data_IF_111765854695
#
_entry.id   IF_111765854695
#
_cell.length_a   1.000
_cell.length_b   1.000
_cell.length_c   1.000
_cell.angle_alpha   90.00
_cell.angle_beta   90.00
_cell.angle_gamma   90.00
#
_symmetry.space_group_name_H-M   'P 1'
#
loop_
_entity.id
_entity.type
_entity.pdbx_description
1 polymer ?
#
# COMPACT_ATOMS: atom_id res chain seq x y z
N UNK A 1 47.75 9.91 -53.21
CA UNK A 1 48.33 9.30 -52.80
C UNK A 1 48.83 9.13 -54.27
N UNK A 2 50.51 8.30 -54.70
CA UNK A 2 50.90 7.50 -55.21
C UNK A 2 50.55 5.99 -55.98
N UNK A 3 50.42 6.07 -57.23
CA UNK A 3 49.92 4.50 -57.34
C UNK A 3 51.40 3.76 -57.12
N UNK A 4 51.49 2.48 -56.32
CA UNK A 4 52.25 1.44 -56.46
C UNK A 4 51.47 0.00 -56.72
N UNK A 5 52.50 -0.43 -57.12
CA UNK A 5 52.30 -1.89 -57.64
C UNK A 5 51.85 -3.15 -57.15
N UNK A 6 50.31 -3.65 -56.88
CA UNK A 6 50.45 -4.59 -56.16
C UNK A 6 49.44 -5.79 -56.71
N UNK A 7 49.26 -6.82 -56.03
CA UNK A 7 49.38 -8.25 -56.72
C UNK A 7 50.32 -8.89 -57.85
N UNK A 8 50.01 -10.16 -58.09
CA UNK A 8 50.89 -10.49 -59.00
C UNK A 8 51.01 -10.34 -60.87
N UNK A 9 51.83 -9.67 -61.68
CA UNK A 9 51.69 -9.95 -62.77
C UNK A 9 51.29 -11.34 -63.43
N UNK A 10 50.20 -10.83 -64.53
CA UNK A 10 49.88 -12.02 -65.52
C UNK A 10 49.92 -11.78 -66.84
N UNK A 11 50.44 -12.80 -67.95
CA UNK A 11 50.21 -13.10 -69.39
C UNK A 11 48.83 -12.57 -69.72
N UNK A 12 49.15 -11.56 -70.73
CA UNK A 12 47.52 -11.64 -71.45
C UNK A 12 47.70 -12.41 -72.38
N UNK A 13 46.84 -13.68 -72.63
CA UNK A 13 46.97 -14.74 -73.35
C UNK A 13 45.17 -14.90 -74.21
N UNK A 14 44.60 -14.06 -73.55
CA UNK A 14 43.40 -13.59 -74.62
C UNK A 14 43.21 -12.22 -74.49
N UNK A 15 41.87 -12.21 -75.26
CA UNK A 15 40.92 -10.84 -75.08
C UNK A 15 39.38 -10.91 -74.27
N UNK A 16 40.09 -11.74 -73.33
CA UNK A 16 38.67 -11.58 -71.88
C UNK A 16 39.31 -10.75 -71.19
N UNK A 17 38.27 -10.26 -70.05
CA UNK A 17 38.23 -10.08 -68.51
C UNK A 17 39.79 -10.65 -67.76
N UNK A 18 40.58 -10.12 -67.25
CA UNK A 18 41.39 -11.35 -66.30
C UNK A 18 41.03 -10.45 -65.44
N UNK A 19 41.38 -11.49 -64.37
CA UNK A 19 41.16 -11.40 -62.51
C UNK A 19 42.69 -10.99 -61.79
N UNK A 20 43.23 -10.23 -61.48
CA UNK A 20 44.52 -10.12 -60.78
C UNK A 20 43.87 -10.57 -59.17
N UNK A 21 44.25 -11.46 -58.88
CA UNK A 21 44.04 -11.29 -56.87
C UNK A 21 45.15 -10.37 -56.34
N UNK A 22 44.68 -9.74 -55.42
CA UNK A 22 45.40 -9.56 -54.18
C UNK A 22 45.11 -9.82 -53.21
N UNK A 23 45.71 -10.17 -52.34
CA UNK A 23 46.62 -10.76 -50.84
C UNK A 23 46.01 -9.27 -50.08
N UNK A 24 45.56 -9.82 -48.80
CA UNK A 24 45.47 -8.69 -48.10
C UNK A 24 46.36 -8.09 -47.52
N UNK A 25 47.48 -9.04 -47.15
CA UNK A 25 48.96 -8.49 -46.87
C UNK A 25 49.78 -7.47 -48.15
N UNK A 26 49.45 -7.84 -49.31
CA UNK A 26 49.97 -6.77 -50.62
C UNK A 26 48.91 -5.61 -50.55
N UNK A 27 47.82 -5.79 -50.14
CA UNK A 27 47.16 -4.52 -50.10
C UNK A 27 46.90 -3.61 -48.77
N UNK A 28 47.01 -4.38 -48.09
CA UNK A 28 47.20 -3.45 -46.68
C UNK A 28 49.08 -2.62 -46.38
N UNK A 29 50.18 -3.71 -47.80
CA UNK A 29 51.02 -2.83 -47.17
C UNK A 29 51.54 -1.36 -47.85
N UNK A 30 50.12 -1.13 -48.73
CA UNK A 30 50.21 0.21 -49.87
C UNK A 30 50.75 0.96 -48.60
N UNK A 31 51.74 2.23 -49.03
CA UNK A 31 52.23 3.33 -47.79
C UNK A 31 50.96 4.06 -47.17
N UNK A 32 49.79 3.93 -48.49
CA UNK A 32 48.70 5.15 -47.92
C UNK A 32 47.57 4.42 -47.60
N UNK A 33 48.07 3.02 -47.36
CA UNK A 33 46.86 2.40 -46.33
C UNK A 33 46.34 2.60 -44.76
N UNK A 34 45.52 3.78 -44.52
CA UNK A 34 45.34 4.38 -43.15
C UNK A 34 43.81 4.05 -43.32
N UNK A 35 43.31 4.64 -42.06
CA UNK A 35 42.22 4.41 -42.04
C UNK A 35 41.55 5.65 -41.97
N UNK A 36 40.26 5.98 -42.95
CA UNK A 36 39.47 6.90 -43.61
C UNK A 36 40.70 7.36 -45.22
N UNK A 37 41.60 6.50 -45.51
CA UNK A 37 41.58 6.89 -47.16
C UNK A 37 41.10 6.15 -47.67
N UNK A 38 40.93 6.37 -49.13
CA UNK A 38 40.39 6.23 -50.48
C UNK A 38 41.73 5.68 -51.08
N UNK A 39 41.05 4.44 -51.91
CA UNK A 39 42.13 3.80 -52.52
C UNK A 39 41.48 3.37 -54.19
N UNK A 40 42.22 4.06 -55.02
CA UNK A 40 41.51 3.83 -56.38
C UNK A 40 42.69 2.89 -57.06
N UNK A 41 41.74 2.19 -57.84
CA UNK A 41 42.69 0.79 -58.52
C UNK A 41 42.90 1.34 -60.27
N UNK A 42 43.99 1.21 -60.81
CA UNK A 42 44.09 1.13 -62.36
C UNK A 42 44.96 0.04 -63.19
N UNK A 43 44.70 -0.34 -63.86
CA UNK A 43 45.35 -1.60 -64.68
C UNK A 43 46.50 -1.07 -65.30
N UNK A 44 47.69 -1.54 -65.28
CA UNK A 44 48.99 -1.93 -66.09
C UNK A 44 49.39 -2.73 -66.82
N UNK A 45 49.60 -2.05 -68.36
CA UNK A 45 49.42 -3.11 -69.43
C UNK A 45 50.31 -2.98 -69.91
N UNK A 46 51.46 -3.68 -70.38
CA UNK A 46 52.66 -3.77 -70.82
C UNK A 46 52.88 -4.70 -72.33
N UNK A 47 53.37 -4.41 -73.24
CA UNK A 47 53.63 -5.54 -74.65
C UNK A 47 55.39 -5.43 -74.11
N UNK A 48 55.42 -5.69 -75.78
CA UNK A 48 57.35 -5.99 -75.82
C UNK A 48 58.35 -4.83 -75.81
N UNK A 49 57.64 -3.91 -75.43
CA UNK A 49 58.45 -2.02 -75.91
C UNK A 49 57.61 -1.14 -75.39
N UNK A 50 56.41 -1.38 -74.64
CA UNK A 50 55.43 -0.25 -74.32
C UNK A 50 54.66 -0.63 -73.07
N UNK A 51 54.53 0.71 -72.06
CA UNK A 51 53.88 -0.08 -70.96
C UNK A 51 52.80 1.57 -71.03
N UNK A 52 51.18 0.91 -70.62
CA UNK A 52 50.06 1.61 -70.73
C UNK A 52 49.30 2.01 -69.60
N UNK A 53 49.21 3.10 -69.22
CA UNK A 53 48.81 3.01 -67.39
C UNK A 53 47.00 3.05 -67.85
N UNK A 54 46.18 2.16 -67.39
CA UNK A 54 44.49 2.63 -67.70
C UNK A 54 44.30 3.80 -66.74
N UNK A 55 42.85 4.30 -66.81
CA UNK A 55 42.56 5.14 -65.99
C UNK A 55 42.32 4.18 -64.83
N UNK A 56 42.12 5.57 -63.63
CA UNK A 56 41.40 5.38 -62.19
C UNK A 56 39.86 4.47 -63.00
N UNK A 57 39.54 3.68 -61.81
CA UNK A 57 38.74 3.01 -61.09
C UNK A 57 37.41 4.03 -61.40
N UNK A 58 36.36 3.42 -61.50
CA UNK A 58 35.38 4.65 -61.02
C UNK A 58 34.63 4.37 -59.70
N UNK A 59 34.39 3.00 -58.96
CA UNK A 59 34.91 2.91 -57.64
C UNK A 59 36.06 2.75 -57.00
N UNK A 60 35.62 3.88 -55.87
CA UNK A 60 36.98 4.15 -54.93
C UNK A 60 36.05 2.76 -53.61
N UNK A 61 37.17 2.04 -52.92
CA UNK A 61 37.75 1.49 -51.56
C UNK A 61 38.10 2.49 -50.54
N UNK A 62 36.63 2.60 -49.73
CA UNK A 62 37.17 3.37 -48.13
C UNK A 62 38.00 2.18 -47.29
N UNK A 63 38.91 2.95 -47.00
CA UNK A 63 39.89 2.25 -45.46
C UNK A 63 38.68 2.92 -44.29
N UNK A 64 38.29 1.96 -43.71
CA UNK A 64 37.85 2.02 -42.63
C UNK A 64 38.33 0.67 -41.53
N UNK A 65 39.11 0.65 -40.67
CA UNK A 65 39.27 -0.61 -40.09
C UNK A 65 39.71 0.17 -38.38
N UNK A 66 38.72 1.39 -38.09
CA UNK A 66 38.81 1.85 -37.03
C UNK A 66 37.26 1.41 -36.43
N UNK A 67 37.36 0.65 -35.21
CA UNK A 67 36.31 0.13 -34.71
C UNK A 67 35.44 1.07 -33.90
N UNK A 68 34.11 1.05 -33.30
CA UNK A 68 33.44 1.71 -32.22
C UNK A 68 33.80 2.04 -30.85
N UNK A 69 34.22 3.54 -30.58
CA UNK A 69 35.05 2.97 -29.13
C UNK A 69 34.21 2.34 -28.14
N UNK A 70 35.00 1.37 -27.66
CA UNK A 70 34.38 0.72 -26.48
C UNK A 70 33.67 1.60 -25.60
N UNK A 71 32.49 0.99 -24.78
CA UNK A 71 31.74 1.42 -23.75
C UNK A 71 30.80 0.95 -23.08
N UNK A 72 30.03 1.46 -21.95
CA UNK A 72 28.95 0.30 -20.97
C UNK A 72 27.79 1.16 -21.95
N UNK A 73 26.59 0.18 -21.78
CA UNK A 73 25.20 0.46 -21.88
C UNK A 73 24.98 1.32 -21.00
N UNK A 74 24.00 2.48 -21.37
CA UNK A 74 23.67 3.21 -19.94
C UNK A 74 22.51 2.99 -19.14
N UNK A 75 21.54 3.97 -18.88
CA UNK A 75 20.32 3.45 -18.00
C UNK A 75 19.71 2.62 -19.20
N UNK A 76 18.92 1.24 -17.95
CA UNK A 76 17.62 1.07 -18.35
C UNK A 76 16.50 0.69 -17.58
N UNK A 77 15.57 1.35 -18.13
CA UNK A 77 14.31 1.48 -17.18
C UNK A 77 13.11 1.08 -18.12
N UNK A 78 12.45 -0.10 -17.15
CA UNK A 78 11.16 0.10 -17.24
C UNK A 78 10.02 1.12 -18.16
N UNK A 79 8.86 1.23 -18.83
CA UNK A 79 8.11 1.33 -19.45
C UNK A 79 6.77 1.03 -19.61
N UNK A 80 5.87 1.84 -19.49
CA UNK A 80 4.32 1.95 -19.22
C UNK A 80 4.31 0.77 -18.05
N UNK A 81 2.91 1.04 -17.50
CA UNK A 81 2.63 -0.01 -16.61
C UNK A 81 2.99 0.84 -15.82
N UNK A 82 3.13 0.01 -14.45
CA UNK A 82 3.61 0.08 -12.83
C UNK A 82 5.18 0.44 -12.91
N UNK A 83 6.10 1.41 -13.04
CA UNK A 83 7.41 1.81 -13.11
C UNK A 83 8.25 1.86 -11.63
N UNK A 84 9.02 0.57 -11.06
CA UNK A 84 9.70 0.26 -10.35
C UNK A 84 11.00 0.54 -10.46
N UNK A 85 12.14 1.53 -10.03
CA UNK A 85 13.28 1.44 -10.18
C UNK A 85 14.12 0.05 -10.27
N UNK A 86 14.78 -0.24 -10.88
CA UNK A 86 15.35 -1.73 -11.50
C UNK A 86 14.71 -3.04 -11.48
N UNK A 87 13.56 -3.08 -11.50
CA UNK A 87 12.12 -4.06 -11.46
C UNK A 87 11.86 -3.87 -13.09
N UNK A 88 11.54 -5.23 -13.47
CA UNK A 88 10.13 -5.95 -14.02
C UNK A 88 9.04 -6.30 -13.97
N UNK A 89 8.19 -5.85 -14.02
CA UNK A 89 6.83 -6.56 -13.11
C UNK A 89 6.02 -7.32 -14.49
N UNK A 90 4.58 -7.48 -13.66
CA UNK A 90 3.78 -8.27 -14.64
C UNK A 90 3.00 -6.67 -15.68
N UNK A 91 3.50 -5.69 -15.48
CA UNK A 91 2.42 -4.60 -16.12
C UNK A 91 3.33 -3.77 -17.17
N UNK A 92 4.87 -4.09 -17.00
CA UNK A 92 6.06 -3.41 -17.80
C UNK A 92 5.55 -3.81 -18.98
N UNK A 93 5.35 -3.27 -20.30
CA UNK A 93 5.52 -3.48 -21.79
C UNK A 93 6.63 -3.62 -22.76
N UNK A 94 7.85 -2.51 -21.96
CA UNK A 94 8.90 -2.72 -22.93
C UNK A 94 9.56 -1.81 -21.75
N UNK A 95 11.51 -2.39 -22.30
CA UNK A 95 12.55 -1.50 -21.90
C UNK A 95 13.11 0.04 -22.50
N UNK A 96 13.06 0.87 -21.91
CA UNK A 96 14.13 1.78 -22.67
C UNK A 96 15.48 1.38 -22.13
N UNK A 97 15.92 1.11 -22.90
CA UNK A 97 17.82 1.15 -22.86
C UNK A 97 18.32 2.25 -24.11
N UNK A 98 19.24 2.97 -22.89
CA UNK A 98 20.12 4.52 -23.61
C UNK A 98 21.24 3.81 -23.60
N UNK A 99 22.11 3.76 -25.19
CA UNK A 99 23.03 3.22 -25.46
C UNK A 99 23.89 4.62 -26.12
N UNK A 100 24.60 5.35 -24.91
CA UNK A 100 26.07 5.54 -25.13
C UNK A 100 26.67 5.76 -27.24
N UNK A 101 27.17 6.46 -27.50
CA UNK A 101 28.80 6.23 -28.47
C UNK A 101 28.91 7.68 -28.42
N UNK A 102 30.25 7.85 -29.27
CA UNK A 102 30.87 8.92 -29.12
C UNK A 102 30.39 9.44 -30.68
N UNK A 103 29.86 10.59 -30.74
CA UNK A 103 29.05 11.76 -31.02
C UNK A 103 29.92 12.45 -32.42
N UNK A 104 31.47 11.86 -32.67
CA UNK A 104 32.31 12.56 -33.51
C UNK A 104 32.74 11.53 -34.20
N UNK A 105 32.13 10.34 -33.87
CA UNK A 105 32.83 9.08 -34.45
C UNK A 105 31.68 8.71 -35.54
N UNK A 106 31.95 9.43 -36.99
CA UNK A 106 30.93 9.69 -38.02
C UNK A 106 31.02 7.74 -38.69
N UNK A 107 32.17 6.84 -38.49
CA UNK A 107 31.73 5.90 -38.94
C UNK A 107 30.42 5.26 -38.97
N UNK A 108 29.83 5.49 -37.76
CA UNK A 108 28.52 5.06 -36.71
C UNK A 108 27.50 5.30 -37.61
N UNK A 109 27.84 6.63 -38.83
CA UNK A 109 26.46 6.60 -39.88
C UNK A 109 26.26 5.48 -40.50
N UNK A 110 25.11 5.16 -40.98
CA UNK A 110 24.65 3.95 -41.38
C UNK A 110 25.30 2.46 -40.75
N UNK A 111 25.62 2.71 -39.18
CA UNK A 111 26.16 1.56 -38.33
C UNK A 111 25.02 0.98 -38.21
N UNK A 112 25.05 0.15 -37.07
CA UNK A 112 24.07 -0.67 -36.19
C UNK A 112 24.06 -1.02 -34.64
N UNK A 113 23.35 -0.91 -34.01
CA UNK A 113 23.05 -1.36 -32.67
C UNK A 113 22.33 -2.10 -32.44
N UNK A 114 22.71 -3.54 -32.12
CA UNK A 114 21.80 -4.69 -31.85
C UNK A 114 22.19 -4.98 -29.99
N UNK A 115 21.31 -4.74 -29.61
CA UNK A 115 21.06 -5.06 -28.36
C UNK A 115 21.39 -6.49 -27.92
N UNK A 116 21.98 -6.93 -26.89
CA UNK A 116 22.24 -8.43 -26.39
C UNK A 116 21.30 -8.29 -24.99
N UNK A 117 20.75 -9.45 -23.83
CA UNK A 117 20.47 -9.71 -23.05
C UNK A 117 20.87 -11.17 -22.67
N UNK A 118 20.64 -11.23 -21.36
CA UNK A 118 21.13 -12.61 -20.63
C UNK A 118 20.16 -12.30 -19.14
N UNK A 119 19.87 -13.59 -19.05
CA UNK A 119 19.53 -13.84 -17.22
C UNK A 119 20.26 -14.45 -16.45
N UNK A 120 20.56 -14.05 -15.22
CA UNK A 120 21.20 -14.26 -14.80
C UNK A 120 23.06 -14.47 -15.13
N UNK A 121 23.54 -15.71 -14.99
CA UNK A 121 24.63 -16.01 -15.43
C UNK A 121 24.58 -16.71 -16.71
N UNK A 122 23.73 -16.80 -18.05
CA UNK A 122 23.75 -16.97 -19.24
C UNK A 122 24.48 -16.77 -20.01
N UNK A 123 24.51 -17.15 -21.17
CA UNK A 123 25.46 -16.56 -22.47
C UNK A 123 24.71 -15.25 -22.94
N UNK A 124 24.87 -14.22 -23.24
CA UNK A 124 24.08 -13.32 -24.24
C UNK A 124 23.93 -13.59 -25.34
N UNK A 125 22.61 -13.16 -25.70
CA UNK A 125 21.82 -13.38 -26.92
C UNK A 125 21.22 -12.12 -27.60
N UNK A 126 21.59 -11.88 -28.71
CA UNK A 126 21.24 -11.01 -29.66
C UNK A 126 19.19 -11.03 -29.22
N UNK A 127 18.93 -9.64 -28.70
CA UNK A 127 17.69 -9.62 -28.45
C UNK A 127 16.92 -8.10 -28.71
N UNK A 128 15.59 -8.11 -29.35
CA UNK A 128 15.22 -7.35 -29.85
C UNK A 128 15.93 -6.75 -31.20
N UNK A 129 15.37 -5.96 -31.75
CA UNK A 129 15.73 -5.53 -33.61
C UNK A 129 16.55 -4.52 -33.45
N UNK A 130 17.77 -4.65 -34.61
CA UNK A 130 18.88 -4.00 -34.63
C UNK A 130 18.34 -2.36 -34.89
N UNK A 131 19.31 -1.61 -34.43
CA UNK A 131 18.70 -0.09 -34.76
C UNK A 131 19.84 0.47 -35.99
N UNK A 132 19.81 0.61 -36.75
CA UNK A 132 20.36 1.47 -38.10
C UNK A 132 20.80 3.13 -37.46
N UNK A 133 21.90 3.52 -36.97
CA UNK A 133 22.08 4.79 -36.53
C UNK A 133 22.19 6.17 -38.19
N UNK A 134 21.09 6.59 -38.09
CA UNK A 134 20.50 7.28 -39.33
C UNK A 134 21.29 8.60 -39.26
N UNK A 135 21.75 9.32 -37.89
CA UNK A 135 21.98 10.06 -37.69
C UNK A 135 23.17 10.09 -36.35
N UNK A 136 24.25 10.70 -36.25
CA UNK A 136 25.36 10.45 -35.05
C UNK A 136 24.97 11.04 -34.06
N UNK A 137 23.92 11.06 -33.78
CA UNK A 137 22.94 11.73 -32.12
C UNK A 137 23.51 10.70 -30.89
N UNK A 138 24.34 10.76 -29.69
CA UNK A 138 24.64 10.05 -29.06
C UNK A 138 24.04 10.53 -27.41
N UNK A 139 22.88 10.00 -26.31
CA UNK A 139 22.57 8.43 -26.82
C UNK A 139 21.72 7.80 -27.50
N UNK A 140 21.42 7.09 -27.88
CA UNK A 140 20.28 6.20 -28.68
C UNK A 140 19.40 5.30 -27.95
N UNK A 141 18.04 5.85 -27.69
CA UNK A 141 17.40 5.42 -26.62
C UNK A 141 16.23 4.21 -27.91
N UNK A 142 16.55 2.69 -27.37
CA UNK A 142 16.15 1.68 -27.77
C UNK A 142 15.31 0.96 -27.14
N UNK A 143 13.73 0.13 -27.60
CA UNK A 143 13.24 -0.25 -26.89
C UNK A 143 13.26 -1.95 -26.93
N UNK A 144 13.74 -2.21 -25.93
CA UNK A 144 13.24 -3.72 -25.77
C UNK A 144 11.67 -4.03 -25.39
N UNK A 145 11.16 -4.93 -26.48
CA UNK A 145 9.41 -5.05 -25.85
C UNK A 145 9.79 -6.41 -25.08
N UNK A 146 8.49 -6.43 -24.52
CA UNK A 146 8.13 -7.95 -23.61
C UNK A 146 8.31 -8.72 -24.12
N UNK A 147 7.81 -9.10 -25.49
CA UNK A 147 7.93 -10.51 -26.22
C UNK A 147 9.89 -10.62 -26.42
N UNK A 148 10.25 -10.03 -26.55
CA UNK A 148 11.76 -10.22 -26.35
C UNK A 148 12.55 -10.78 -24.68
N UNK A 149 12.27 -9.97 -24.17
CA UNK A 149 12.10 -9.91 -22.75
C UNK A 149 11.91 -11.37 -22.39
N UNK A 150 10.70 -11.77 -22.13
CA UNK A 150 9.34 -13.08 -21.94
C UNK A 150 10.38 -14.07 -22.80
N UNK A 151 10.59 -13.95 -24.48
CA UNK A 151 11.30 -14.78 -24.97
C UNK A 151 12.74 -15.50 -24.68
N UNK A 152 13.44 -14.95 -23.30
CA UNK A 152 14.68 -15.34 -23.14
C UNK A 152 14.96 -16.24 -22.59
N UNK A 153 15.48 -17.46 -22.31
CA UNK A 153 15.58 -18.43 -22.29
C UNK A 153 16.15 -18.10 -20.53
N UNK A 154 15.20 -18.82 -19.69
CA UNK A 154 15.37 -18.60 -18.25
C UNK A 154 14.71 -17.58 -17.65
N UNK A 155 13.45 -16.57 -18.20
CA UNK A 155 12.86 -15.89 -17.80
C UNK A 155 11.83 -16.20 -16.84
N UNK A 156 12.02 -15.36 -15.89
CA UNK A 156 10.87 -15.84 -14.47
C UNK A 156 11.01 -15.11 -13.37
N UNK A 157 10.16 -14.83 -12.56
CA UNK A 157 10.27 -14.11 -11.56
C UNK A 157 11.31 -14.53 -10.99
N UNK A 158 12.26 -13.64 -9.95
CA UNK A 158 13.18 -13.84 -8.93
C UNK A 158 14.96 -13.86 -9.78
N UNK A 159 14.43 -13.39 -10.75
CA UNK A 159 15.75 -13.45 -11.59
C UNK A 159 16.13 -12.40 -11.92
N UNK A 160 17.32 -12.02 -12.12
CA UNK A 160 18.01 -10.60 -12.67
C UNK A 160 18.45 -10.97 -14.18
N UNK A 161 17.71 -9.68 -14.99
CA UNK A 161 18.42 -8.96 -16.37
C UNK A 161 19.32 -8.49 -16.38
N UNK A 162 20.58 -8.97 -17.64
CA UNK A 162 21.34 -7.65 -18.06
C UNK A 162 21.49 -7.44 -19.06
N UNK A 163 21.08 -5.75 -19.57
CA UNK A 163 22.06 -5.69 -21.02
C UNK A 163 22.72 -5.23 -21.53
N UNK A 164 23.24 -5.65 -22.83
CA UNK A 164 24.23 -5.41 -22.93
C UNK A 164 24.21 -5.38 -24.78
N UNK A 165 25.09 -4.32 -25.49
CA UNK A 165 24.76 -4.23 -27.10
C UNK A 165 25.97 -4.43 -27.91
N UNK A 166 26.00 -4.66 -29.12
CA UNK A 166 27.31 -4.95 -30.18
C UNK A 166 26.92 -3.37 -31.13
N UNK A 167 27.90 -3.05 -31.37
CA UNK A 167 28.13 -1.75 -32.06
C UNK A 167 28.71 -2.32 -33.36
N UNK A 168 28.14 -1.86 -34.58
CA UNK A 168 28.87 -2.15 -35.81
C UNK A 168 28.81 -0.72 -36.48
N UNK A 169 29.94 -0.45 -36.99
CA UNK A 169 29.72 0.80 -37.89
C UNK A 169 29.66 0.43 -39.15
N UNK A 170 29.50 1.39 -40.15
CA UNK A 170 29.05 1.73 -41.43
C UNK A 170 30.09 0.11 -42.12
N UNK A 171 31.58 0.09 -42.22
CA UNK A 171 32.51 -0.36 -42.27
C UNK A 171 32.38 -1.99 -42.06
N UNK A 172 31.59 -2.19 -41.04
CA UNK A 172 31.54 -3.84 -40.25
C UNK A 172 32.19 -3.99 -38.99
N UNK A 173 33.14 -2.82 -38.91
CA UNK A 173 33.63 -3.05 -37.65
C UNK A 173 33.23 -3.58 -36.28
N UNK A 174 33.61 -4.28 -35.56
CA UNK A 174 32.51 -4.07 -34.70
C UNK A 174 33.27 -4.40 -32.91
N UNK A 175 32.50 -3.49 -32.01
CA UNK A 175 32.65 -3.70 -30.45
C UNK A 175 31.37 -3.91 -30.11
N UNK A 176 32.10 -4.59 -28.61
CA UNK A 176 31.06 -5.11 -27.92
C UNK A 176 31.12 -4.31 -26.47
N UNK A 177 29.58 -3.98 -26.09
CA UNK A 177 29.57 -2.67 -25.03
C UNK A 177 29.92 -3.68 -23.37
N UNK A 178 30.24 -2.82 -23.12
CA UNK A 178 29.83 -3.54 -21.05
C UNK A 178 28.54 -3.69 -20.91
N UNK A 179 27.97 -4.34 -20.10
CA UNK A 179 26.84 -4.31 -19.38
C UNK A 179 26.48 -3.01 -18.90
N UNK A 180 24.95 -2.98 -18.78
CA UNK A 180 24.52 -1.65 -18.09
C UNK A 180 24.50 -1.96 -16.83
N UNK A 181 25.64 -1.30 -15.61
CA UNK A 181 25.30 -1.09 -14.28
C UNK A 181 23.96 -0.80 -13.97
N UNK A 182 22.30 -1.10 -14.69
CA UNK A 182 21.35 -1.46 -14.12
C UNK A 182 21.31 -2.33 -14.08
N UNK A 183 20.93 -3.27 -13.33
CA UNK A 183 20.55 -4.95 -13.02
C UNK A 183 19.18 -4.81 -12.62
N UNK A 184 18.22 -5.20 -13.61
CA UNK A 184 16.79 -5.68 -13.57
C UNK A 184 16.15 -6.78 -13.07
N UNK A 185 15.42 -6.52 -11.57
CA UNK A 185 15.12 -7.63 -11.03
C UNK A 185 13.83 -7.84 -11.62
N UNK A 186 13.40 -9.02 -12.35
CA UNK A 186 12.44 -9.82 -13.32
C UNK A 186 11.41 -10.24 -11.96
N UNK A 187 10.08 -9.76 -10.96
CA UNK A 187 9.19 -10.19 -10.42
C UNK A 187 7.75 -10.09 -11.19
N UNK A 188 7.10 -10.89 -11.45
CA UNK A 188 5.76 -10.79 -12.23
C UNK A 188 4.97 -11.33 -11.86
N UNK A 189 5.56 -12.15 -10.38
CA UNK A 189 4.32 -12.56 -9.69
C UNK A 189 3.29 -11.83 -8.28
N UNK A 190 2.44 -11.98 -8.55
CA UNK A 190 1.49 -10.66 -7.57
C UNK A 190 1.25 -11.59 -6.20
N UNK A 191 1.39 -10.58 -5.13
CA UNK A 191 1.20 -11.44 -4.01
C UNK A 191 -0.50 -11.88 -3.96
N UNK A 192 -0.51 -13.17 -2.68
CA UNK A 192 -1.55 -13.72 -2.81
C UNK A 192 -2.26 -13.16 -1.90
N UNK A 193 -3.74 -13.44 -2.41
CA UNK A 193 -5.13 -13.21 -1.45
C UNK A 193 -5.20 -12.98 -0.23
N UNK A 194 -5.19 -12.32 0.95
CA UNK A 194 -4.95 -11.94 2.06
C UNK A 194 -6.55 -12.78 3.04
N UNK A 195 -6.62 -13.26 4.05
CA UNK A 195 -7.92 -13.61 4.60
C UNK A 195 -7.61 -12.31 5.41
N UNK A 196 -8.22 -11.10 5.47
CA UNK A 196 -8.48 -9.79 6.28
C UNK A 196 -9.53 -10.06 7.56
N UNK A 197 -9.50 -9.31 8.46
CA UNK A 197 -10.47 -9.61 9.31
C UNK A 197 -10.22 -7.79 10.14
N UNK A 198 -11.62 -7.42 10.23
CA UNK A 198 -12.09 -6.33 10.08
C UNK A 198 -12.43 -6.25 12.05
N UNK A 199 -11.66 -5.11 12.99
CA UNK A 199 -12.30 -5.00 14.16
C UNK A 199 -12.62 -3.28 14.76
N UNK A 200 -13.98 -3.12 14.99
CA UNK A 200 -14.38 -1.78 15.65
C UNK A 200 -13.41 -1.67 16.85
N UNK A 201 -14.01 -0.06 16.92
CA UNK A 201 -12.56 0.57 18.08
C UNK A 201 -13.23 1.96 18.73
N UNK A 202 -12.80 2.16 19.74
CA UNK A 202 -13.60 3.24 20.24
C UNK A 202 -14.29 3.16 21.44
N UNK A 203 -15.04 4.09 22.02
CA UNK A 203 -16.08 3.64 23.52
C UNK A 203 -17.25 2.62 23.17
N UNK A 204 -16.86 1.33 23.68
CA UNK A 204 -17.57 0.49 24.18
C UNK A 204 -18.11 -0.34 22.40
N UNK A 205 -17.26 -0.39 21.88
CA UNK A 205 -17.05 -1.43 20.83
C UNK A 205 -17.85 -2.66 20.86
N UNK A 206 -18.79 -3.35 19.84
CA UNK A 206 -19.20 -4.43 19.61
C UNK A 206 -18.97 -4.73 18.51
N UNK A 207 -18.26 -6.34 18.72
CA UNK A 207 -17.98 -6.88 17.20
C UNK A 207 -18.81 -7.10 16.50
N UNK A 208 -18.83 -6.54 15.08
CA UNK A 208 -19.45 -6.82 14.11
C UNK A 208 -20.37 -5.77 13.68
N UNK A 209 -20.58 -4.52 14.45
CA UNK A 209 -20.76 -3.68 14.72
C UNK A 209 -20.27 -2.10 14.66
N UNK A 210 -20.61 -1.07 14.21
CA UNK A 210 -20.55 0.40 13.72
C UNK A 210 -21.42 1.18 14.44
N UNK A 211 -21.16 1.25 15.67
CA UNK A 211 -22.29 2.60 16.56
C UNK A 211 -21.72 3.90 16.67
N UNK A 212 -22.54 4.36 17.75
CA UNK A 212 -22.60 5.78 17.66
C UNK A 212 -21.37 6.43 18.45
N UNK A 213 -21.09 5.28 19.02
CA UNK A 213 -19.22 5.31 19.95
C UNK A 213 -17.93 4.82 19.22
N UNK A 214 -18.38 4.28 18.37
CA UNK A 214 -16.91 3.77 17.44
C UNK A 214 -16.06 4.62 16.82
N UNK A 215 -15.04 4.87 17.02
CA UNK A 215 -14.23 6.28 16.35
C UNK A 215 -13.19 5.72 15.23
N UNK A 216 -13.48 4.68 14.74
CA UNK A 216 -12.00 4.05 14.16
C UNK A 216 -12.54 2.76 14.19
N UNK A 217 -12.13 1.73 13.31
CA UNK A 217 -11.90 0.43 12.50
C UNK A 217 -10.40 0.05 12.46
N UNK A 218 -10.04 -0.75 12.87
CA UNK A 218 -8.93 -2.14 11.99
C UNK A 218 -8.74 -2.95 11.34
N UNK A 219 -8.63 -2.52 9.73
CA UNK A 219 -8.54 -3.53 9.36
C UNK A 219 -7.20 -4.54 9.55
N UNK A 220 -7.10 -5.80 9.64
CA UNK A 220 -5.76 -6.58 10.11
C UNK A 220 -6.02 -7.82 8.87
N UNK A 221 -4.42 -7.06 8.05
CA UNK A 221 -4.20 -7.99 6.48
C UNK A 221 -3.45 -9.03 7.14
N UNK A 222 -3.52 -9.73 7.22
CA UNK A 222 -1.89 -11.04 7.29
C UNK A 222 -1.41 -11.08 6.19
N UNK A 223 -0.06 -10.82 6.59
CA UNK A 223 0.95 -10.82 5.49
C UNK A 223 1.64 -12.64 5.38
N UNK A 224 2.02 -12.71 4.23
CA UNK A 224 2.91 -14.44 3.76
C UNK A 224 4.26 -14.04 4.52
N UNK A 225 5.07 -15.10 4.51
CA UNK A 225 6.70 -15.12 4.18
C UNK A 225 7.17 -14.85 3.32
N UNK A 226 6.90 -13.89 2.46
CA UNK A 226 7.11 -13.41 1.21
C UNK A 226 7.75 -11.92 1.10
N UNK A 227 9.44 -12.03 1.08
CA UNK A 227 9.94 -11.09 0.82
C UNK A 227 10.18 -9.76 0.06
N UNK A 228 9.37 -10.27 -0.99
CA UNK A 228 9.28 -9.36 -1.58
C UNK A 228 7.76 -8.52 -1.43
N UNK A 229 7.25 -8.65 -0.11
CA UNK A 229 6.24 -7.87 0.00
C UNK A 229 6.80 -6.33 0.82
N UNK A 230 8.19 -7.21 1.16
CA UNK A 230 8.74 -5.84 2.02
C UNK A 230 8.95 -4.58 1.81
N UNK A 231 8.74 -3.57 1.76
CA UNK A 231 8.98 -2.15 1.65
C UNK A 231 10.51 -1.89 1.78
N UNK A 232 11.21 -1.54 0.98
CA UNK A 232 12.89 -1.25 1.47
C UNK A 232 13.30 0.29 0.83
N UNK A 233 14.85 0.79 1.68
CA UNK A 233 14.78 2.09 1.69
C UNK A 233 15.00 2.89 0.26
N UNK A 234 14.60 4.08 0.03
CA UNK A 234 14.52 4.56 -0.98
C UNK A 234 13.66 4.01 -2.34
N UNK A 235 12.85 3.17 -2.14
CA UNK A 235 11.40 2.65 -3.36
C UNK A 235 10.44 3.95 -2.78
N UNK A 236 9.70 3.56 -4.53
CA UNK A 236 8.11 4.72 -4.53
C UNK A 236 7.26 4.39 -3.51
N UNK A 237 7.06 4.87 -2.61
CA UNK A 237 5.53 4.96 -1.31
C UNK A 237 4.27 4.50 -2.19
N UNK A 238 5.03 3.72 -2.68
CA UNK A 238 3.44 2.99 -3.46
C UNK A 238 3.41 1.76 -3.71
N UNK A 239 4.57 1.19 -3.32
CA UNK A 239 5.41 -0.36 -3.58
C UNK A 239 5.57 -1.10 -1.94
N UNK A 240 5.39 -1.82 -1.70
CA UNK A 240 5.61 -2.46 -0.35
C UNK A 240 5.09 -2.13 0.50
N UNK A 241 3.26 -1.60 0.48
CA UNK A 241 2.53 -1.23 1.19
C UNK A 241 1.06 -2.64 1.11
N UNK A 242 -0.11 -2.14 2.08
CA UNK A 242 -1.25 -2.36 2.06
C UNK A 242 -2.03 -1.54 2.07
N UNK A 243 -3.59 -1.16 1.59
CA UNK A 243 -4.22 -0.24 1.33
C UNK A 243 -5.67 -1.25 1.70
N UNK A 244 -6.39 -0.04 1.89
CA UNK A 244 -7.82 -0.64 2.27
C UNK A 244 -8.87 -0.13 1.53
N UNK A 245 -10.42 -0.97 1.10
CA UNK A 245 -10.98 -0.30 0.61
C UNK A 245 -12.35 -0.98 0.80
N UNK A 246 -13.36 0.18 0.97
CA UNK A 246 -14.68 0.03 2.28
C UNK A 246 -15.62 0.49 1.01
N UNK A 247 -17.13 0.07 1.26
CA UNK A 247 -18.17 -0.11 0.72
C UNK A 247 -19.93 0.07 1.61
N UNK A 248 -20.38 0.23 1.47
CA UNK A 248 -21.68 -0.01 2.45
C UNK A 248 -22.72 -0.25 1.46
N UNK A 249 -23.57 -1.91 1.86
CA UNK A 249 -23.64 -2.16 0.58
C UNK A 249 -23.23 -2.76 -0.89
N UNK A 250 -23.88 -2.31 -1.63
CA UNK A 250 -23.67 -2.87 -3.38
C UNK A 250 -22.82 -1.53 -3.83
N UNK A 251 -22.67 -0.72 -2.93
CA UNK A 251 -22.41 0.18 -3.48
C UNK A 251 -20.66 0.82 -4.07
N UNK A 252 -19.90 1.93 -4.93
CA UNK A 252 -18.76 1.23 -5.37
C UNK A 252 -18.02 1.45 -3.90
N UNK A 253 -16.62 0.58 -4.50
CA UNK A 253 -15.21 0.59 -3.34
C UNK A 253 -14.90 1.76 -3.11
N UNK A 254 -14.60 2.48 -2.16
CA UNK A 254 -13.44 3.82 -1.78
C UNK A 254 -12.44 3.48 -0.87
N UNK A 255 -11.61 3.93 -1.47
CA UNK A 255 -9.99 3.67 -0.92
C UNK A 255 -10.51 4.19 0.57
N UNK A 256 -10.05 3.57 1.46
CA UNK A 256 -9.86 4.75 3.00
C UNK A 256 -8.92 3.99 4.02
N UNK A 257 -8.69 4.76 4.94
CA UNK A 257 -7.42 5.10 6.02
C UNK A 257 -6.24 5.11 5.02
N UNK A 258 -5.47 5.27 5.83
CA UNK A 258 -3.77 5.49 5.18
C UNK A 258 -2.89 4.10 5.24
N UNK A 259 -2.72 3.99 3.77
CA UNK A 259 -2.04 2.41 3.12
C UNK A 259 -0.73 2.61 4.29
N UNK A 260 -0.39 1.17 4.54
CA UNK A 260 0.59 1.24 5.80
C UNK A 260 1.54 0.42 4.88
N UNK A 261 3.03 0.70 5.08
CA UNK A 261 4.16 0.48 4.62
C UNK A 261 4.26 -1.36 5.08
N UNK A 262 4.49 -2.29 4.58
CA UNK A 262 4.86 -3.50 4.57
C UNK A 262 6.53 -3.29 5.31
N UNK A 263 6.72 -3.39 6.54
CA UNK A 263 8.06 -3.44 7.13
C UNK A 263 8.49 -4.68 8.31
N UNK A 264 7.01 -5.72 8.21
CA UNK A 264 7.77 -6.96 8.45
C UNK A 264 6.63 -8.11 7.79
N UNK A 265 7.44 -9.24 8.08
CA UNK A 265 6.44 -10.63 7.46
C UNK A 265 5.97 -11.79 8.52
N UNK A 266 5.45 -11.86 8.56
CA UNK A 266 4.18 -13.18 9.15
C UNK A 266 3.99 -12.49 10.42
N UNK A 267 2.97 -11.31 9.58
CA UNK A 267 2.46 -10.25 10.82
C UNK A 267 1.07 -10.08 9.61
N UNK A 268 0.37 -9.30 10.58
CA UNK A 268 -0.58 -8.55 10.04
C UNK A 268 -0.24 -7.37 9.91
N UNK A 269 -0.26 -6.86 8.74
CA UNK A 269 -0.78 -4.80 8.27
C UNK A 269 -1.69 -4.66 9.30
N UNK A 270 -1.97 -3.65 9.84
CA UNK A 270 -2.52 -3.04 9.96
C UNK A 270 -3.10 -1.54 9.58
N UNK A 271 -4.36 -1.32 8.85
CA UNK A 271 -4.65 -0.02 8.51
C UNK A 271 -5.91 0.52 8.91
N UNK A 272 -5.75 1.77 10.38
CA UNK A 272 -7.19 2.14 10.86
C UNK A 272 -7.62 3.62 10.14
N UNK A 273 -8.95 2.65 9.66
CA UNK A 273 -10.10 4.07 9.19
C UNK A 273 -10.44 4.42 9.86
N UNK A 274 -10.68 5.89 9.99
CA UNK A 274 -10.88 6.90 11.07
C UNK A 274 -12.91 6.89 10.81
N UNK A 275 -13.66 7.67 11.86
CA UNK A 275 -15.02 7.45 11.77
C UNK A 275 -15.22 8.57 10.25
N UNK A 276 -14.52 9.39 10.31
CA UNK A 276 -14.88 10.45 9.31
C UNK A 276 -15.11 9.61 7.92
N UNK A 277 -13.94 9.03 7.57
CA UNK A 277 -13.75 8.34 6.57
C UNK A 277 -15.05 7.56 6.14
N UNK A 278 -15.47 6.52 7.21
CA UNK A 278 -16.70 5.57 7.02
C UNK A 278 -17.86 6.29 6.72
N UNK A 279 -18.19 7.60 8.11
CA UNK A 279 -19.09 8.31 7.90
C UNK A 279 -19.14 8.89 6.36
N UNK A 280 -17.98 9.29 5.43
CA UNK A 280 -18.03 9.58 4.23
C UNK A 280 -18.51 8.43 3.23
N UNK A 281 -18.72 7.41 3.31
CA UNK A 281 -19.30 6.28 2.83
C UNK A 281 -20.38 6.36 1.84
N UNK A 282 -20.41 6.59 0.31
CA UNK A 282 -21.76 6.50 -0.14
C UNK A 282 -23.02 5.47 0.48
N UNK A 283 -23.89 6.07 0.80
CA UNK A 283 -24.98 4.97 1.60
C UNK A 283 -24.94 4.59 2.92
N UNK A 284 -23.82 5.32 3.96
CA UNK A 284 -23.73 5.14 5.26
C UNK A 284 -25.25 5.95 5.55
N UNK A 285 -25.90 4.51 6.43
CA UNK A 285 -27.38 4.85 7.49
C UNK A 285 -27.46 3.62 8.15
N UNK A 286 -27.97 4.03 9.03
CA UNK A 286 -28.71 3.50 9.88
C UNK A 286 -29.10 1.57 9.41
N UNK A 287 -28.59 0.57 10.41
CA UNK A 287 -29.11 -0.69 10.19
C UNK A 287 -28.37 -1.17 8.57
N UNK A 288 -27.87 -0.45 7.75
CA UNK A 288 -26.94 -0.79 6.55
C UNK A 288 -25.61 -1.70 6.92
N UNK A 289 -24.45 -2.27 6.06
CA UNK A 289 -23.42 -2.89 6.17
C UNK A 289 -22.43 -2.53 5.13
N UNK A 290 -21.27 -2.45 5.71
CA UNK A 290 -19.92 -2.28 5.75
C UNK A 290 -19.05 -3.22 5.39
N UNK A 291 -18.63 -3.49 4.17
CA UNK A 291 -17.88 -4.49 3.67
C UNK A 291 -16.71 -3.66 3.37
N UNK A 292 -15.56 -4.55 3.38
CA UNK A 292 -14.08 -4.07 3.55
C UNK A 292 -13.26 -5.23 2.41
N UNK A 293 -12.25 -4.80 2.06
CA UNK A 293 -11.28 -5.77 1.12
C UNK A 293 -9.83 -4.68 1.25
N UNK A 294 -8.67 -5.59 1.17
CA UNK A 294 -7.82 -5.02 1.04
C UNK A 294 -6.64 -5.13 -0.22
N UNK A 295 -6.35 -4.52 -0.61
CA UNK A 295 -5.32 -4.18 -1.88
C UNK A 295 -3.22 -4.33 -1.54
N UNK A 296 -3.04 -5.49 -1.34
CA UNK A 296 -1.28 -5.59 -1.36
C UNK A 296 -0.83 -5.23 -2.58
N UNK A 297 0.26 -4.49 -2.51
CA UNK A 297 1.26 -4.24 -3.80
C UNK A 297 2.62 -4.55 -3.27
N UNK A 298 3.25 -5.77 -3.54
CA UNK A 298 4.87 -6.25 -3.46
C UNK A 298 5.56 -5.28 -3.76
N UNK A 299 7.22 -4.95 -3.57
CA UNK A 299 8.36 -4.52 -3.87
C UNK A 299 8.48 -4.19 -5.20
N UNK A 300 7.91 -4.71 -6.00
CA UNK A 300 8.19 -5.00 -7.97
C UNK A 300 6.92 -4.16 -8.31
N UNK A 301 5.91 -3.97 -7.43
CA UNK A 301 4.85 -3.09 -8.26
C UNK A 301 3.64 -4.01 -8.64
N UNK A 302 3.81 -5.46 -8.39
CA UNK A 302 2.64 -6.38 -8.55
C UNK A 302 1.42 -6.23 -7.45
N UNK A 303 0.30 -6.24 -7.83
CA UNK A 303 -0.36 -6.12 -6.47
C UNK A 303 -1.87 -7.37 -7.12
N UNK A 304 -2.33 -7.34 -5.84
CA UNK A 304 -3.93 -8.03 -5.40
C UNK A 304 -4.18 -7.20 -5.23
N UNK A 305 -6.06 -7.63 -4.67
CA UNK A 305 -6.96 -7.43 -4.49
C UNK A 305 -7.74 -8.36 -3.85
N UNK A 306 -7.83 -8.28 -2.44
CA UNK A 306 -8.38 -9.72 -1.56
C UNK A 306 -9.60 -9.90 -2.00
N UNK A 307 -10.67 -10.78 -1.49
CA UNK A 307 -11.78 -11.39 -1.76
C UNK A 307 -12.17 -10.21 -0.41
N UNK A 308 -13.73 -10.29 -0.29
CA UNK A 308 -14.32 -9.31 0.09
C UNK A 308 -14.43 -10.40 1.68
N UNK A 309 -13.64 -9.73 3.08
CA UNK A 309 -14.01 -10.16 3.96
C UNK A 309 -15.16 -10.55 4.56
N UNK A 310 -15.20 -11.81 5.41
CA UNK A 310 -16.16 -12.20 5.87
C UNK A 310 -16.55 -11.37 7.53
N UNK A 311 -15.66 -10.78 7.83
CA UNK A 311 -16.22 -10.02 9.11
C UNK A 311 -16.58 -8.36 7.79
N UNK A 312 -17.99 -8.00 8.42
CA UNK A 312 -18.93 -7.00 8.32
C UNK A 312 -18.99 -5.79 9.25
N UNK A 313 -19.21 -4.88 9.03
CA UNK A 313 -19.76 -3.89 10.03
C UNK A 313 -21.37 -3.64 9.90
N UNK A 314 -21.97 -4.00 10.85
CA UNK A 314 -23.75 -3.33 10.70
C UNK A 314 -23.69 -1.70 11.64
N UNK A 315 -23.94 -0.76 10.56
CA UNK A 315 -23.91 0.43 11.09
C UNK A 315 -25.42 0.29 12.19
N UNK A 316 -24.99 1.00 13.34
CA UNK A 316 -26.40 1.36 14.49
C UNK A 316 -25.71 2.18 14.89
N UNK A 317 -26.46 3.30 14.58
CA UNK A 317 -26.10 4.79 15.17
C UNK A 317 -27.34 4.78 16.04
N UNK A 318 -28.35 4.42 16.37
CA UNK A 318 -29.59 4.88 16.73
C UNK A 318 -29.45 4.49 18.20
N UNK A 319 -29.13 4.97 19.28
CA UNK A 319 -29.33 5.12 20.61
C UNK A 319 -30.41 5.31 21.18
N UNK A 320 -30.52 4.49 22.79
CA UNK A 320 -31.91 4.04 22.87
C UNK A 320 -32.67 5.37 23.43
N UNK A 321 -33.73 5.30 23.19
CA UNK A 321 -34.36 6.44 23.39
C UNK A 321 -34.42 7.59 24.85
N UNK A 322 -34.68 8.68 24.71
CA UNK A 322 -34.53 9.66 25.90
C UNK A 322 -35.60 8.77 27.11
N UNK A 323 -35.14 8.77 28.38
CA UNK A 323 -35.76 8.59 29.46
C UNK A 323 -35.27 9.17 30.97
N UNK A 324 -35.95 8.84 31.69
CA UNK A 324 -35.83 9.41 33.23
C UNK A 324 -35.71 8.57 34.21
N UNK A 325 -35.05 8.36 35.44
CA UNK A 325 -35.51 7.32 36.39
C UNK A 325 -37.10 7.95 36.89
N UNK A 326 -37.33 6.98 37.13
CA UNK A 326 -39.21 6.94 37.31
C UNK A 326 -39.33 7.39 38.77
N UNK A 327 -38.46 6.49 39.77
CA UNK A 327 -38.66 6.97 41.17
C UNK A 327 -37.11 6.15 42.08
N UNK A 328 -36.88 6.62 42.86
CA UNK A 328 -35.87 6.38 44.15
C UNK A 328 -36.49 5.85 45.52
N UNK A 329 -36.59 4.67 46.13
CA UNK A 329 -37.30 4.36 47.17
C UNK A 329 -36.51 3.60 48.04
N UNK A 330 -36.14 4.17 49.65
CA UNK A 330 -35.36 3.29 50.34
C UNK A 330 -36.19 2.29 51.06
N UNK A 331 -35.08 0.99 50.97
CA UNK A 331 -35.66 -0.31 50.97
C UNK A 331 -35.11 -0.77 52.52
N UNK A 332 -36.12 -1.30 53.24
CA UNK A 332 -35.77 -1.82 54.49
C UNK A 332 -35.81 -0.77 55.37
N UNK A 333 -36.46 -1.40 56.60
CA UNK A 333 -36.52 -0.04 58.05
C UNK A 333 -37.23 0.74 58.23
N UNK A 334 -37.41 2.09 58.03
CA UNK A 334 -38.17 2.79 58.16
C UNK A 334 -38.46 3.57 56.98
N UNK A 335 -39.09 3.45 56.02
CA UNK A 335 -39.08 4.28 54.90
C UNK A 335 -39.60 5.64 54.36
N UNK A 336 -38.39 6.57 54.35
CA UNK A 336 -39.15 8.24 54.09
C UNK A 336 -38.61 8.90 53.34
N UNK A 337 -39.56 9.95 52.67
CA UNK A 337 -39.48 10.21 51.30
C UNK A 337 -38.49 11.06 50.91
N UNK A 338 -37.45 11.17 50.43
CA UNK A 338 -35.95 11.82 50.10
C UNK A 338 -35.37 11.57 51.00
N UNK A 339 -35.91 10.63 51.91
CA UNK A 339 -34.61 10.12 53.32
C UNK A 339 -33.73 9.09 53.30
N UNK A 340 -32.22 9.22 53.43
CA UNK A 340 -31.55 7.56 53.45
C UNK A 340 -31.95 7.85 55.16
N UNK A 341 -31.74 6.88 55.80
CA UNK A 341 -32.03 6.67 57.26
C UNK A 341 -30.87 5.55 57.97
N UNK A 342 -30.78 5.31 59.15
CA UNK A 342 -29.78 4.41 59.82
C UNK A 342 -30.32 3.02 59.96
N UNK A 343 -31.81 2.60 59.62
CA UNK A 343 -32.36 1.72 59.21
C UNK A 343 -32.57 1.33 58.13
N UNK A 344 -32.13 2.22 56.85
CA UNK A 344 -32.55 1.56 55.93
C UNK A 344 -31.45 0.56 55.63
N UNK A 345 -32.01 -0.86 54.67
CA UNK A 345 -30.98 -1.71 54.45
C UNK A 345 -30.39 -1.74 52.59
N UNK A 346 -30.78 -0.61 51.61
CA UNK A 346 -31.18 -0.31 50.56
C UNK A 346 -31.87 0.73 49.79
N UNK A 347 -31.73 0.81 48.35
CA UNK A 347 -32.51 1.43 47.59
C UNK A 347 -32.78 1.40 46.26
N UNK A 348 -34.32 0.82 45.86
CA UNK A 348 -34.87 0.84 44.70
C UNK A 348 -35.04 1.94 44.01
N UNK A 349 -34.37 1.94 42.37
CA UNK A 349 -34.08 2.68 41.57
C UNK A 349 -35.55 1.76 40.68
N UNK A 350 -36.27 2.81 40.17
CA UNK A 350 -37.15 2.19 39.07
C UNK A 350 -36.96 2.83 37.42
N UNK A 351 -36.56 2.44 36.79
CA UNK A 351 -35.91 2.80 35.32
C UNK A 351 -37.17 2.37 34.06
N UNK A 352 -37.72 2.93 33.95
CA UNK A 352 -38.27 2.48 32.48
C UNK A 352 -37.80 2.23 31.31
N UNK A 353 -37.82 0.99 30.52
CA UNK A 353 -37.64 0.34 29.71
C UNK A 353 -38.19 0.54 27.94
N UNK A 354 -37.60 1.11 27.03
CA UNK A 354 -39.02 0.90 26.28
C UNK A 354 -39.45 -0.03 25.26
N UNK A 355 -39.89 0.00 24.53
CA UNK A 355 -40.56 -1.12 23.90
C UNK A 355 -39.53 -1.00 22.81
N UNK A 356 -38.30 -1.35 22.71
CA UNK A 356 -37.40 -1.46 21.60
C UNK A 356 -36.04 -2.69 21.87
N UNK A 357 -36.46 -3.19 20.08
CA UNK A 357 -35.76 -4.57 20.54
C UNK A 357 -34.34 -4.36 20.46
N UNK A 358 -33.67 -3.47 20.38
CA UNK A 358 -32.48 -2.91 20.48
C UNK A 358 -31.67 -3.28 21.61
N UNK A 359 -32.67 -2.65 23.09
CA UNK A 359 -32.47 -3.11 24.21
C UNK A 359 -32.52 -4.00 25.08
N UNK A 360 -33.09 -5.49 24.41
CA UNK A 360 -32.75 -6.62 25.24
C UNK A 360 -31.13 -6.87 25.08
N UNK A 361 -30.78 -7.57 26.28
CA UNK A 361 -29.45 -8.02 26.07
C UNK A 361 -28.69 -6.81 26.50
N UNK A 362 -28.85 -5.63 26.65
CA UNK A 362 -28.30 -4.46 26.45
C UNK A 362 -28.14 -4.09 28.19
N UNK A 363 -27.54 -3.26 28.96
CA UNK A 363 -27.42 -3.28 29.89
C UNK A 363 -28.14 -1.83 30.59
N UNK A 364 -28.44 -2.00 31.78
CA UNK A 364 -28.68 -0.91 32.12
C UNK A 364 -27.94 -0.34 33.75
N UNK A 365 -27.10 0.85 34.14
CA UNK A 365 -26.27 1.10 34.73
C UNK A 365 -26.79 1.83 35.61
N UNK A 366 -26.79 1.82 37.18
CA UNK A 366 -27.77 3.04 37.90
C UNK A 366 -26.07 3.39 38.38
N UNK A 367 -26.09 4.90 37.92
CA UNK A 367 -25.13 5.71 39.06
C UNK A 367 -25.43 6.90 40.23
N UNK A 368 -24.67 6.66 41.01
CA UNK A 368 -25.27 7.88 42.05
C UNK A 368 -23.97 8.85 42.84
N UNK A 369 -24.20 9.82 42.31
CA UNK A 369 -23.22 11.11 42.86
C UNK A 369 -23.35 11.47 44.11
N UNK A 370 -22.50 11.79 45.38
CA UNK A 370 -22.88 12.28 46.25
C UNK A 370 -22.23 14.26 46.35
N UNK A 371 -23.17 14.89 46.41
CA UNK A 371 -22.66 16.86 47.01
C UNK A 371 -24.05 17.30 46.90
N UNK A 372 -23.30 18.42 46.36
CA UNK A 372 -24.38 19.42 46.47
C UNK A 372 -25.36 19.67 45.15
N UNK A 373 -24.78 19.34 43.70
CA UNK A 373 -25.11 19.27 42.79
C UNK A 373 -24.07 18.27 41.42
N UNK A 374 -25.05 17.76 41.12
CA UNK A 374 -24.72 16.77 40.07
C UNK A 374 -23.62 17.34 39.01
N UNK A 375 -22.84 16.35 38.97
CA UNK A 375 -22.06 16.55 37.47
C UNK A 375 -21.34 15.11 37.00
N UNK A 376 -22.07 15.29 35.41
CA UNK A 376 -21.62 13.86 34.74
C UNK A 376 -20.34 13.40 34.43
N UNK A 377 -19.77 12.96 35.42
CA UNK A 377 -18.32 12.19 35.51
C UNK A 377 -18.59 10.63 34.70
N UNK A 378 -17.95 10.68 33.79
CA UNK A 378 -17.94 9.33 32.73
C UNK A 378 -17.41 7.69 33.52
N UNK A 379 -17.95 6.89 33.84
CA UNK A 379 -17.06 6.01 34.31
C UNK A 379 -17.72 5.74 36.20
N UNK A 380 -17.45 7.06 36.64
CA UNK A 380 -18.21 7.33 37.63
C UNK A 380 -19.20 7.41 38.68
N UNK A 381 -18.79 6.57 40.05
CA UNK A 381 -20.44 6.62 40.62
C UNK A 381 -21.14 5.40 40.30
N UNK A 382 -20.74 4.50 39.59
CA UNK A 382 -21.60 3.44 38.89
C UNK A 382 -21.78 2.62 40.38
N UNK A 383 -23.25 2.22 40.74
CA UNK A 383 -23.54 1.76 41.96
C UNK A 383 -24.29 0.08 41.99
N UNK A 384 -24.57 0.24 40.60
CA UNK A 384 -25.16 -1.08 39.87
C UNK A 384 -25.36 -1.25 38.46
N UNK A 385 -25.21 -2.16 37.78
CA UNK A 385 -25.12 -2.51 36.26
C UNK A 385 -25.97 -3.79 36.57
N UNK A 386 -26.61 -3.55 35.70
CA UNK A 386 -27.82 -4.59 35.67
C UNK A 386 -28.38 -5.32 34.00
N UNK A 387 -28.57 -6.32 33.66
CA UNK A 387 -28.80 -6.37 32.38
C UNK A 387 -30.33 -6.53 32.06
N UNK A 388 -30.53 -5.58 30.59
CA UNK A 388 -32.10 -6.58 30.60
C UNK A 388 -32.63 -7.45 30.08
N UNK A 389 -33.29 -7.67 30.64
CA UNK A 389 -33.69 -9.53 30.58
C UNK A 389 -35.57 -8.72 29.46
N UNK A 390 -35.76 -7.84 29.99
CA UNK A 390 -37.60 -7.52 29.54
C UNK A 390 -37.58 -6.45 28.92
N UNK A 391 -38.49 -6.29 27.81
CA UNK A 391 -38.61 -4.52 27.21
C UNK A 391 -39.82 -4.33 27.31
N UNK A 392 -40.51 -2.76 27.34
CA UNK A 392 -41.64 -2.48 27.26
C UNK A 392 -42.30 -2.57 29.27
N UNK A 393 -41.70 -2.50 29.80
CA UNK A 393 -41.56 -2.44 31.26
C UNK A 393 -40.84 -1.35 32.30
N UNK A 394 -40.89 -1.29 33.70
CA UNK A 394 -40.16 -0.90 34.35
C UNK A 394 -39.13 -2.00 35.11
N UNK A 395 -37.78 -1.63 35.51
CA UNK A 395 -37.18 -2.66 35.63
C UNK A 395 -36.88 -1.76 36.77
N UNK A 396 -36.67 -2.36 37.69
CA UNK A 396 -36.20 -2.25 39.49
C UNK A 396 -34.67 -2.43 39.65
N UNK A 397 -33.53 -1.57 39.74
CA UNK A 397 -32.55 -2.13 40.42
C UNK A 397 -32.78 -2.07 42.24
N UNK A 398 -32.02 -2.71 42.81
CA UNK A 398 -31.52 -2.97 43.87
C UNK A 398 -30.39 -2.49 44.33
N UNK A 399 -29.60 -1.62 44.88
CA UNK A 399 -28.30 -0.83 45.65
C UNK A 399 -28.70 -1.12 46.84
N UNK A 400 -27.66 -2.22 47.75
CA UNK A 400 -27.50 -2.78 48.90
C UNK A 400 -26.91 -1.26 49.93
N UNK A 401 -27.07 -0.91 50.86
CA UNK A 401 -26.57 -0.21 51.80
C UNK A 401 -25.26 -0.28 52.01
N UNK A 402 -24.76 -1.73 51.65
CA UNK A 402 -23.27 -1.79 51.95
C UNK A 402 -22.91 -0.68 50.82
N UNK A 403 -23.35 -0.31 49.54
CA UNK A 403 -22.72 -0.03 48.26
C UNK A 403 -23.02 1.47 48.67
N UNK A 404 -24.04 1.86 49.23
CA UNK A 404 -24.44 3.46 49.29
C UNK A 404 -23.27 3.79 50.79
N UNK A 405 -23.42 3.22 51.11
CA UNK A 405 -22.46 4.19 52.80
C UNK A 405 -20.82 3.83 52.26
N UNK A 406 -20.68 3.13 51.44
CA UNK A 406 -19.13 3.03 50.96
C UNK A 406 -19.00 4.08 49.62
N UNK A 407 -19.95 4.60 49.61
CA UNK A 407 -19.75 6.05 48.36
C UNK A 407 -19.21 7.07 49.05
N UNK A 408 -17.89 7.55 48.01
CA UNK A 408 -17.04 8.68 48.51
C UNK A 408 -17.77 10.05 48.71
N UNK A 409 -17.61 10.46 49.75
CA UNK A 409 -18.25 11.54 50.56
C UNK A 409 -19.48 11.47 51.55
N UNK A 410 -20.03 10.16 51.26
CA UNK A 410 -20.93 9.79 52.23
C UNK A 410 -20.82 10.07 53.38
N UNK A 411 -21.69 11.24 54.24
CA UNK A 411 -21.72 11.74 55.03
C UNK A 411 -22.83 12.51 55.82
N UNK A 412 -23.42 12.58 56.94
CA UNK A 412 -24.53 13.21 57.16
C UNK A 412 -24.95 14.30 56.73
N UNK A 413 -26.26 14.86 55.92
CA UNK A 413 -26.91 15.95 55.34
C UNK A 413 -26.64 15.71 54.04
N UNK A 414 -25.82 14.82 53.16
CA UNK A 414 -25.02 14.85 52.04
C UNK A 414 -26.39 14.41 51.24
N UNK A 415 -26.62 14.89 49.71
CA UNK A 415 -27.37 14.52 48.84
C UNK A 415 -26.70 13.60 47.91
N UNK A 416 -27.46 12.65 48.04
CA UNK A 416 -27.34 11.75 46.84
C UNK A 416 -28.45 11.41 45.70
N UNK A 417 -28.05 11.60 44.40
CA UNK A 417 -28.22 12.54 43.51
C UNK A 417 -28.02 10.38 42.32
N UNK A 418 -29.25 10.76 42.16
CA UNK A 418 -29.66 9.14 41.07
C UNK A 418 -29.82 9.39 39.56
N UNK A 419 -28.62 8.41 38.79
CA UNK A 419 -29.03 8.72 37.46
C UNK A 419 -28.67 7.54 36.83
N UNK A 420 -29.31 7.15 35.59
CA UNK A 420 -29.41 5.72 34.82
C UNK A 420 -28.90 5.82 33.38
N UNK A 421 -27.80 5.06 33.04
CA UNK A 421 -27.58 5.02 31.97
C UNK A 421 -28.14 3.73 31.49
N UNK A 422 -28.59 3.55 29.65
CA UNK A 422 -29.02 2.66 29.62
C UNK A 422 -28.42 2.49 27.85
N UNK A 423 -27.41 1.25 27.39
CA UNK A 423 -27.14 0.73 26.63
C UNK A 423 -27.88 -0.14 26.30
N UNK A 424 -27.69 -0.31 24.56
CA UNK A 424 -28.10 -0.83 24.04
C UNK A 424 -27.56 -3.08 23.81
N UNK A 425 -27.82 -3.69 22.84
CA UNK A 425 -27.09 -4.54 22.69
C UNK A 425 -25.83 -3.89 21.44
N UNK A 426 -26.09 -3.48 21.04
CA UNK A 426 -25.20 -2.84 20.11
C UNK A 426 -23.93 -1.91 20.00
N UNK A 427 -24.44 -1.65 21.37
CA UNK A 427 -23.20 -0.60 22.01
C UNK A 427 -23.47 0.85 21.99
N UNK A 428 -24.74 1.29 21.56
CA UNK A 428 -24.97 2.83 21.59
C UNK A 428 -25.85 3.17 23.47
N UNK A 429 -25.23 3.88 23.67
CA UNK A 429 -25.72 4.34 24.79
C UNK A 429 -26.54 5.86 24.85
N UNK A 430 -28.15 6.14 25.83
CA UNK A 430 -28.39 7.21 26.64
C UNK A 430 -28.12 7.31 28.23
N UNK A 431 -28.03 8.41 28.41
CA UNK A 431 -28.47 9.20 30.01
C UNK A 431 -29.72 9.69 30.17
N UNK A 432 -30.35 9.53 30.91
CA UNK A 432 -31.78 9.57 32.18
C UNK A 432 -31.51 11.32 31.57
N UNK A 433 -32.62 11.79 31.41
CA UNK A 433 -32.88 13.22 31.55
C UNK A 433 -32.57 13.76 32.92
N UNK A 434 -32.31 15.26 33.24
CA UNK A 434 -32.02 16.04 34.43
C UNK A 434 -32.53 15.38 35.85
N UNK A 435 -31.93 14.97 36.68
CA UNK A 435 -31.95 14.61 38.03
C UNK A 435 -33.17 14.75 38.83
N UNK A 436 -34.21 14.40 38.82
CA UNK A 436 -35.25 14.97 39.71
C UNK A 436 -34.97 14.01 41.31
N UNK A 437 -34.61 12.88 41.42
CA UNK A 437 -34.60 12.35 42.22
C UNK A 437 -33.72 12.22 43.15
N UNK A 438 -33.19 12.41 44.94
CA UNK A 438 -32.57 12.57 45.48
C UNK A 438 -32.91 11.56 46.81
N UNK A 439 -31.76 11.56 47.40
CA UNK A 439 -31.75 10.97 49.29
C UNK A 439 -31.17 12.01 49.68
N UNK A 440 -31.46 11.91 50.94
CA UNK A 440 -30.70 13.38 52.18
C UNK A 440 -30.38 12.69 53.29
N UNK A 441 -29.29 12.54 53.56
CA UNK A 441 -28.61 11.37 54.32
C UNK A 441 -28.69 11.76 56.18
N UNK A 442 -29.60 11.25 56.73
CA UNK A 442 -30.50 11.59 57.93
C UNK A 442 -29.67 10.13 58.76
N UNK A 443 -29.21 10.30 59.33
CA UNK A 443 -28.79 8.74 60.10
C UNK A 443 -28.49 9.10 61.61
N UNK A 444 -28.68 10.68 61.85
CA UNK A 444 -28.80 11.05 63.47
C UNK A 444 -30.33 10.83 63.96
N UNK A 445 -30.20 9.61 64.95
CA UNK A 445 -31.97 9.42 65.77
C UNK A 445 -31.81 10.71 66.69
N UNK A 446 -32.81 11.43 67.18
CA UNK A 446 -32.84 12.42 67.98
C UNK A 446 -32.42 12.62 69.19
N UNK A 447 -32.44 13.39 69.31
CA UNK A 447 -31.43 13.45 70.99
C UNK A 447 -33.00 13.06 72.23
N UNK A 448 -32.91 12.12 72.71
CA UNK A 448 -33.95 11.94 74.19
C UNK A 448 -33.70 13.35 74.94
N UNK A 449 -33.01 14.05 75.30
CA UNK A 449 -32.38 14.76 76.24
C UNK A 449 -33.78 15.38 77.02
N UNK A 450 -34.68 15.63 76.51
CA UNK A 450 -35.77 16.49 76.87
C UNK A 450 -37.46 16.52 76.82
N UNK A 451 -37.63 15.20 77.11
CA UNK A 451 -39.08 14.16 77.10
C UNK A 451 -39.04 14.36 78.80
N UNK A 452 -39.59 15.99 79.52
CA UNK A 452 -39.53 15.91 81.05
C UNK A 452 -41.13 15.83 80.88
N UNK A 453 -42.23 14.63 81.91
CA UNK A 453 -43.23 14.17 81.98
C UNK A 453 -44.00 15.61 82.90
N UNK A 454 -44.52 16.38 82.75
CA UNK A 454 -45.13 17.48 83.46
C UNK A 454 -46.57 16.86 83.96
N UNK A 455 -46.75 16.56 85.20
CA UNK A 455 -47.78 16.07 86.07
C UNK A 455 -48.58 17.12 86.40
N UNK A 456 -49.79 17.52 85.51
CA UNK A 456 -50.46 18.74 85.83
C UNK A 456 -51.76 18.48 86.93
N UNK A 457 -51.50 18.50 88.26
CA UNK A 457 -52.30 17.80 89.54
C UNK A 457 -53.30 19.03 89.70
N UNK A 458 -54.13 19.88 88.45
CA UNK A 458 -55.67 20.00 88.44
C UNK A 458 -57.00 19.17 88.25
#
# INVERSE_FOLDING_TARGET
>A
GTYEIIGDSTTISALSPIVIPVSATDFQALSDYADGADIEVRAVLSDLSYTTFGTASASIIHIDVTAPIDSEVGAVVAQTGTVVNNFWNGTNQSLRVTVPFTASDLSMLGGNIQLQARINNLPYVNTGTPVTVETPTSPVNILLGRADIEGLVGFGSGVDLYVGAQLTDNAGNLTLYEASQTVVRIDTTQPTDPVIGVTPMGENPVAGRWNMLTDSAVVHVPLENDSTLLHLDGQVATVGITSVQMRVGTNAWTNVGTAALITALNDSAHVTVARNEIVGLTGYQDGAWIFSRARIVDQAGNADTSLVSDDSLQIDISPPAAFQVESVITAGGSVVENYWNASNSGVEVSVPIANDASLMTGTLEIQVYVGDTWAFVEGEGIAATETIEQINTTQVVQIDSSVIEHLAGFDELTILWFNAIITDRNGNRTLSSPVTHYLEVDQIAPDTAAIGLVYDPD
#
